data_IF_761364674259
#
_entry.id   IF_761364674259
#
_cell.length_a   1.000
_cell.length_b   1.000
_cell.length_c   1.000
_cell.angle_alpha   90.00
_cell.angle_beta   90.00
_cell.angle_gamma   90.00
#
_symmetry.space_group_name_H-M   'P 1'
#
loop_
_entity.id
_entity.type
_entity.pdbx_description
1 polymer ?
#
# COMPACT_ATOMS: atom_id res chain seq x y z
N UNK A 1 -6.72 23.08 -24.05
CA UNK A 1 -5.51 21.94 -24.37
C UNK A 1 -6.01 21.05 -24.09
N UNK A 2 -6.91 20.00 -23.92
CA UNK A 2 -7.22 18.62 -23.36
C UNK A 2 -6.11 18.20 -22.73
N UNK A 3 -6.36 18.01 -21.48
CA UNK A 3 -5.03 17.09 -20.95
C UNK A 3 -5.54 15.51 -21.00
N UNK A 4 -4.67 15.06 -22.15
CA UNK A 4 -4.53 13.56 -22.75
C UNK A 4 -4.34 12.74 -21.36
N UNK A 5 -5.22 11.82 -20.88
CA UNK A 5 -5.52 11.20 -19.76
C UNK A 5 -4.09 10.02 -19.72
N UNK A 6 -3.37 10.43 -18.69
CA UNK A 6 -1.58 10.24 -18.60
C UNK A 6 -1.70 8.91 -18.58
N UNK A 7 -2.35 8.10 -18.39
CA UNK A 7 -2.04 6.45 -18.14
C UNK A 7 -3.10 5.64 -18.51
N UNK A 8 -4.18 6.10 -19.60
CA UNK A 8 -4.94 5.46 -20.27
C UNK A 8 -5.15 3.63 -20.47
N UNK A 9 -4.01 3.37 -20.67
CA UNK A 9 -3.07 2.14 -20.54
C UNK A 9 -2.92 0.76 -19.03
N UNK A 10 -2.89 1.76 -18.37
CA UNK A 10 -2.38 1.04 -16.93
C UNK A 10 -3.69 0.50 -16.37
N UNK A 11 -4.09 -1.00 -16.74
CA UNK A 11 -4.65 -1.87 -16.03
C UNK A 11 -4.38 -2.55 -15.69
N UNK A 12 -4.41 -3.55 -14.38
CA UNK A 12 -3.93 -4.77 -13.53
C UNK A 12 -4.77 -5.84 -14.73
N UNK A 13 -4.88 -6.74 -14.97
CA UNK A 13 -4.83 -7.91 -16.05
C UNK A 13 -5.79 -8.40 -15.12
N UNK A 14 -7.01 -9.10 -15.84
CA UNK A 14 -8.18 -9.59 -15.18
C UNK A 14 -7.74 -10.77 -14.32
N UNK A 15 -6.82 -11.72 -14.45
CA UNK A 15 -5.55 -12.73 -14.05
C UNK A 15 -4.90 -12.25 -12.46
N UNK A 16 -4.55 -11.15 -12.59
CA UNK A 16 -4.19 -10.17 -11.79
C UNK A 16 -4.77 -9.78 -10.04
N UNK A 17 -6.02 -9.02 -10.73
CA UNK A 17 -6.62 -9.06 -9.86
C UNK A 17 -7.61 -9.68 -9.11
N UNK A 18 -7.61 -10.90 -9.61
CA UNK A 18 -8.42 -12.24 -9.10
C UNK A 18 -7.63 -12.46 -8.10
N UNK A 19 -6.23 -12.66 -8.62
CA UNK A 19 -5.19 -13.21 -7.86
C UNK A 19 -4.98 -12.19 -6.47
N UNK A 20 -5.09 -10.94 -6.89
CA UNK A 20 -4.74 -10.57 -5.61
C UNK A 20 -6.30 -9.94 -4.88
N UNK A 21 -6.82 -10.29 -5.44
CA UNK A 21 -8.52 -10.48 -4.45
C UNK A 21 -8.76 -11.65 -3.75
N UNK A 22 -8.17 -12.79 -4.54
CA UNK A 22 -7.89 -13.82 -3.21
C UNK A 22 -6.94 -13.77 -2.56
N UNK A 23 -5.55 -13.38 -2.09
CA UNK A 23 -5.04 -12.63 -1.51
C UNK A 23 -5.75 -12.03 -0.42
N UNK A 24 -6.15 -11.23 -0.83
CA UNK A 24 -6.69 -10.09 0.44
C UNK A 24 -8.34 -11.04 0.96
N UNK A 25 -9.22 -12.06 0.11
CA UNK A 25 -9.85 -12.66 1.21
C UNK A 25 -9.52 -13.91 2.28
N UNK A 26 -8.20 -14.15 2.36
CA UNK A 26 -7.70 -14.87 3.00
C UNK A 26 -7.49 -14.13 4.55
N UNK A 27 -7.38 -12.75 4.50
CA UNK A 27 -7.34 -11.91 5.70
C UNK A 27 -9.11 -12.32 6.16
N UNK A 28 -8.60 -11.94 7.94
CA UNK A 28 -9.98 -12.22 7.99
C UNK A 28 -10.66 -10.75 8.00
N UNK A 29 -12.09 -10.90 7.61
CA UNK A 29 -13.01 -9.75 7.57
C UNK A 29 -13.32 -8.61 9.32
N UNK A 30 -13.08 -7.57 9.05
CA UNK A 30 -12.58 -7.08 10.11
C UNK A 30 -14.14 -5.72 9.64
N UNK A 31 -14.44 -5.14 11.42
CA UNK A 31 -15.74 -3.98 11.29
C UNK A 31 -14.76 -3.06 11.84
N UNK A 32 -14.98 -1.77 11.87
CA UNK A 32 -13.74 -0.83 12.37
C UNK A 32 -15.28 0.37 12.72
N UNK A 33 -14.87 1.20 13.66
CA UNK A 33 -15.55 2.24 13.47
C UNK A 33 -15.14 3.50 12.92
N UNK A 34 -14.30 3.48 11.98
CA UNK A 34 -13.56 4.37 10.80
C UNK A 34 -13.01 5.73 11.50
N UNK A 35 -12.74 5.79 12.43
CA UNK A 35 -12.35 6.69 13.34
C UNK A 35 -11.01 7.96 12.62
N UNK A 36 -10.77 7.12 11.37
CA UNK A 36 -9.30 7.32 10.59
C UNK A 36 -8.05 7.47 11.51
N UNK A 37 -7.72 7.04 12.65
CA UNK A 37 -6.41 7.09 13.24
C UNK A 37 -5.43 6.29 12.44
N UNK A 38 -6.22 5.14 12.15
CA UNK A 38 -4.66 4.41 11.30
C UNK A 38 -4.31 5.40 9.98
N UNK A 39 -5.35 6.37 9.71
CA UNK A 39 -4.69 7.19 8.19
C UNK A 39 -3.93 8.74 8.75
N UNK A 40 -3.53 8.70 10.06
CA UNK A 40 -3.00 10.11 10.03
C UNK A 40 -2.13 9.67 11.24
N UNK A 41 -1.23 10.58 11.06
CA UNK A 41 -0.11 10.85 11.93
C UNK A 41 0.41 12.11 12.83
N UNK A 42 1.06 11.77 13.49
CA UNK A 42 1.91 13.41 13.70
C UNK A 42 2.83 13.14 13.40
N UNK A 43 3.52 14.59 13.66
CA UNK A 43 5.02 15.13 13.69
C UNK A 43 5.97 14.24 14.34
N UNK A 44 5.77 14.08 15.73
CA UNK A 44 6.34 13.10 16.16
C UNK A 44 6.88 11.50 15.35
N UNK A 45 5.56 11.03 15.13
CA UNK A 45 5.59 9.52 14.97
C UNK A 45 6.32 9.83 13.78
N UNK A 46 6.12 10.38 12.82
CA UNK A 46 6.73 10.53 11.21
C UNK A 46 8.13 10.70 11.40
N UNK A 47 8.51 11.77 12.37
CA UNK A 47 10.00 11.48 12.74
C UNK A 47 10.99 10.55 12.81
N UNK A 48 9.84 9.45 13.79
CA UNK A 48 9.92 8.24 14.40
C UNK A 48 10.25 7.19 13.24
N UNK A 49 9.88 7.56 11.71
CA UNK A 49 9.54 6.50 10.89
C UNK A 49 8.54 6.39 10.06
N UNK A 50 7.52 6.65 10.67
CA UNK A 50 6.39 6.02 10.80
C UNK A 50 5.62 6.63 9.28
N UNK A 51 4.63 5.48 8.86
CA UNK A 51 3.97 6.21 7.91
C UNK A 51 2.51 6.24 7.92
N UNK A 52 1.77 7.16 7.28
CA UNK A 52 0.32 6.94 6.99
C UNK A 52 -0.32 5.94 5.70
N UNK A 53 0.68 6.39 4.88
CA UNK A 53 0.96 5.53 3.33
C UNK A 53 2.36 5.07 3.49
N UNK A 54 2.18 3.52 3.92
CA UNK A 54 2.77 2.40 3.22
C UNK A 54 3.30 2.44 1.90
N UNK A 55 4.78 2.11 1.52
CA UNK A 55 5.41 1.96 0.73
C UNK A 55 5.16 0.65 -0.16
N UNK A 56 3.38 0.52 -1.16
CA UNK A 56 2.82 -0.54 -1.55
C UNK A 56 3.59 -0.96 -3.02
N UNK A 57 3.14 -2.27 -3.05
CA UNK A 57 3.46 -2.97 -4.49
C UNK A 57 2.79 -2.40 -5.35
N UNK A 58 3.69 -2.08 -6.36
CA UNK A 58 2.67 -1.56 -7.90
C UNK A 58 1.74 -2.02 -8.16
N UNK A 59 1.73 -3.38 -8.11
CA UNK A 59 0.43 -4.07 -8.21
C UNK A 59 -1.42 -3.49 -7.65
N UNK A 60 -0.81 -3.57 -6.36
CA UNK A 60 -1.48 -2.76 -5.42
C UNK A 60 -2.10 -1.36 -5.71
N UNK A 61 -1.44 -0.55 -6.38
CA UNK A 61 -1.77 1.00 -7.12
C UNK A 61 -2.01 0.57 -8.29
N UNK A 62 -1.75 0.22 -8.89
CA UNK A 62 -2.78 -0.48 -9.92
C UNK A 62 -3.90 -0.61 -9.90
N UNK A 63 -4.37 -1.62 -8.68
CA UNK A 63 -5.99 -2.07 -8.49
C UNK A 63 -6.55 -0.56 -7.90
N UNK A 64 -5.72 0.15 -7.14
CA UNK A 64 -6.40 1.22 -6.57
C UNK A 64 -6.38 2.93 -7.64
N UNK A 65 -5.32 2.81 -8.81
CA UNK A 65 -5.58 3.48 -9.57
C UNK A 65 -7.05 3.71 -10.57
N UNK A 66 -7.13 2.34 -10.72
CA UNK A 66 -8.43 1.86 -11.56
C UNK A 66 -9.40 2.19 -10.59
N UNK A 67 -9.53 2.40 -9.56
CA UNK A 67 -10.74 2.22 -8.64
C UNK A 67 -11.03 4.06 -8.78
N UNK A 68 -9.83 4.39 -8.90
CA UNK A 68 -9.67 6.14 -8.64
C UNK A 68 -10.45 6.95 -9.89
N UNK A 69 -9.82 6.01 -10.86
CA UNK A 69 -10.45 6.20 -12.32
C UNK A 69 -11.77 6.03 -12.22
N UNK A 70 -12.23 5.06 -12.15
CA UNK A 70 -13.77 4.40 -12.64
C UNK A 70 -14.65 5.29 -11.71
N UNK A 71 -14.68 5.01 -10.34
CA UNK A 71 -15.75 5.00 -9.36
C UNK A 71 -15.61 6.60 -8.86
N UNK A 72 -14.93 7.24 -9.09
CA UNK A 72 -14.67 8.59 -8.43
C UNK A 72 -14.89 9.83 -9.04
N UNK A 73 -15.81 10.85 -8.55
CA UNK A 73 -15.76 12.27 -9.72
C UNK A 73 -14.63 12.55 -9.65
N UNK A 74 -15.07 13.63 -10.69
CA UNK A 74 -13.62 14.17 -11.35
C UNK A 74 -12.35 15.26 -10.51
N UNK A 75 -13.57 15.75 -10.08
CA UNK A 75 -12.27 16.39 -8.99
C UNK A 75 -11.63 15.94 -8.34
N UNK A 76 -12.26 14.95 -7.55
CA UNK A 76 -11.64 14.01 -6.38
C UNK A 76 -10.50 12.96 -7.08
N UNK A 77 -10.77 12.48 -8.32
CA UNK A 77 -10.16 11.74 -9.16
C UNK A 77 -8.53 13.01 -9.44
N UNK A 78 -8.81 14.24 -10.20
CA UNK A 78 -7.98 14.57 -10.31
C UNK A 78 -6.84 15.00 -8.98
N UNK A 79 -7.38 15.30 -7.78
CA UNK A 79 -6.52 15.98 -6.83
C UNK A 79 -6.05 14.65 -6.34
N UNK A 80 -6.63 13.43 -6.12
CA UNK A 80 -5.77 12.07 -6.27
C UNK A 80 -4.66 11.71 -6.98
N UNK A 81 -5.25 12.34 -8.38
CA UNK A 81 -3.61 11.77 -9.54
C UNK A 81 -2.67 12.86 -9.46
N UNK A 82 -3.05 13.85 -8.87
CA UNK A 82 -2.03 14.92 -9.12
C UNK A 82 -1.34 14.89 -7.41
N UNK A 83 -1.59 14.31 -6.84
CA UNK A 83 -0.60 14.21 -5.17
C UNK A 83 0.70 13.45 -5.41
N UNK A 84 2.10 14.07 -5.00
CA UNK A 84 2.85 14.48 -5.40
C UNK A 84 3.79 13.68 -3.59
N UNK A 85 2.57 14.02 -2.42
CA UNK A 85 3.66 14.03 -1.49
C UNK A 85 4.04 12.48 -0.76
N UNK A 86 5.55 12.53 -0.64
CA UNK A 86 5.72 10.96 -0.84
C UNK A 86 5.42 10.92 0.85
N UNK A 87 5.76 11.60 2.17
CA UNK A 87 5.25 11.23 3.22
C UNK A 87 4.22 11.92 4.24
N UNK A 88 2.98 12.41 3.83
CA UNK A 88 2.27 13.03 4.40
C UNK A 88 1.57 12.71 5.61
N UNK A 89 1.17 13.59 6.75
CA UNK A 89 0.97 13.58 8.12
C UNK A 89 -0.49 12.66 7.87
N UNK A 90 -1.50 12.91 6.88
CA UNK A 90 -2.57 11.74 6.65
C UNK A 90 -2.50 11.65 4.81
N UNK A 91 -3.25 10.27 5.48
CA UNK A 91 -3.06 9.24 4.05
C UNK A 91 -4.38 10.29 3.29
N UNK A 92 -4.12 10.38 1.82
CA UNK A 92 -5.21 11.45 0.88
C UNK A 92 -6.01 10.47 0.52
N UNK A 93 -6.22 9.08 0.55
CA UNK A 93 -7.24 8.84 0.40
C UNK A 93 -8.37 8.68 1.91
N UNK A 94 -8.10 9.92 2.71
CA UNK A 94 -9.14 9.91 4.07
C UNK A 94 -10.14 10.94 3.26
N UNK A 95 -10.99 10.76 3.57
CA UNK A 95 -12.12 12.11 3.38
C UNK A 95 -12.98 12.15 4.68
N UNK A 96 -12.74 13.35 5.44
CA UNK A 96 -13.78 13.46 6.91
C UNK A 96 -15.06 14.03 6.51
N UNK A 97 -15.51 14.16 5.38
CA UNK A 97 -16.51 14.11 4.60
C UNK A 97 -17.65 12.43 4.36
N UNK A 98 -16.82 11.68 4.29
CA UNK A 98 -17.19 10.35 3.76
C UNK A 98 -16.92 9.67 5.67
N UNK A 99 -17.82 8.83 6.13
CA UNK A 99 -17.99 7.99 7.38
C UNK A 99 -16.51 7.06 7.29
N UNK A 100 -15.92 7.22 6.00
CA UNK A 100 -14.95 6.24 5.79
C UNK A 100 -13.59 6.25 4.99
N UNK A 101 -12.49 5.50 5.02
CA UNK A 101 -11.33 5.31 3.55
C UNK A 101 -12.64 5.50 2.21
N UNK A 102 -12.06 6.40 1.29
CA UNK A 102 -12.78 6.40 -0.62
C UNK A 102 -12.33 5.05 -0.77
N UNK A 103 -10.84 4.40 -0.78
CA UNK A 103 -10.74 3.21 -1.38
C UNK A 103 -10.74 2.08 -0.88
N UNK A 104 -11.66 2.11 0.44
CA UNK A 104 -11.64 1.53 1.36
C UNK A 104 -12.59 -0.17 0.75
N UNK A 105 -13.05 -0.54 -0.53
CA UNK A 105 -13.56 -0.97 -1.37
C UNK A 105 -12.17 -1.97 -1.88
N UNK A 106 -11.17 -1.36 -2.11
CA UNK A 106 -9.96 -2.13 -3.24
C UNK A 106 -8.58 -1.27 -1.93
N UNK A 107 -8.68 -1.53 -0.62
CA UNK A 107 -8.14 -0.88 0.26
C UNK A 107 -6.95 -2.08 0.46
N UNK A 108 -5.27 -1.82 -0.18
CA UNK A 108 -4.57 -2.75 0.09
C UNK A 108 -3.97 -3.66 1.61
N UNK A 109 -3.15 -4.71 1.62
CA UNK A 109 -3.29 -5.91 2.27
C UNK A 109 -2.73 -5.43 3.81
N UNK A 110 -1.72 -4.18 3.85
CA UNK A 110 -1.17 -3.21 4.73
C UNK A 110 -2.59 -2.79 5.39
N UNK A 111 -3.68 -2.13 4.74
CA UNK A 111 -4.65 -1.35 5.64
C UNK A 111 -5.74 -2.96 5.85
N UNK A 112 -6.09 -3.80 5.22
CA UNK A 112 -6.57 -5.22 5.78
C UNK A 112 -6.37 -5.58 6.99
N UNK A 113 -5.02 -5.98 7.15
CA UNK A 113 -4.43 -6.31 8.31
C UNK A 113 -4.12 -5.70 9.89
N UNK A 114 -4.14 -4.26 9.29
CA UNK A 114 -4.61 -3.25 10.37
C UNK A 114 -5.92 -3.42 11.76
N UNK A 115 -5.22 -4.10 13.08
CA UNK A 115 -6.34 -4.42 14.27
C UNK A 115 -6.72 -6.19 13.63
N UNK A 116 -6.17 -6.70 12.82
CA UNK A 116 -6.66 -7.96 12.94
C UNK A 116 -6.18 -9.04 14.02
N UNK A 117 -4.54 -8.66 14.78
CA UNK A 117 -4.03 -8.88 16.15
C UNK A 117 -4.29 -8.07 16.96
N UNK A 118 -4.62 -8.91 18.12
CA UNK A 118 -4.65 -8.07 19.49
C UNK A 118 -3.10 -8.81 20.15
N UNK A 119 -2.88 -8.10 20.84
CA UNK A 119 -1.34 -8.52 22.09
C UNK A 119 -1.41 -9.96 22.04
N UNK A 120 -2.72 -10.47 22.70
CA UNK A 120 -3.13 -11.58 22.66
C UNK A 120 -2.53 -13.17 21.63
N UNK A 121 -3.43 -12.85 20.33
CA UNK A 121 -2.74 -13.33 19.13
C UNK A 121 -1.95 -13.17 18.90
N UNK A 122 -0.91 -12.29 19.04
CA UNK A 122 0.24 -12.51 18.86
C UNK A 122 0.90 -13.27 19.39
N UNK A 123 1.06 -13.13 20.78
CA UNK A 123 2.22 -13.73 21.46
C UNK A 123 1.43 -15.69 20.73
N UNK A 124 0.27 -15.46 21.15
CA UNK A 124 -0.66 -17.00 20.41
C UNK A 124 0.30 -17.18 19.57
N UNK A 125 0.16 -16.58 17.88
CA UNK A 125 0.89 -16.83 16.93
C UNK A 125 2.51 -16.86 17.09
N UNK A 126 3.24 -16.57 18.24
CA UNK A 126 4.56 -17.13 18.39
C UNK A 126 4.80 -18.13 18.76
N UNK A 127 3.75 -18.80 20.02
CA UNK A 127 3.99 -19.96 20.68
C UNK A 127 3.75 -20.99 19.61
N UNK A 128 2.73 -20.85 18.91
CA UNK A 128 2.33 -21.93 17.71
C UNK A 128 2.98 -22.03 16.69
N UNK A 129 3.13 -20.96 15.89
CA UNK A 129 4.06 -21.09 14.65
C UNK A 129 5.85 -20.94 14.58
N UNK A 130 6.00 -19.88 15.95
CA UNK A 130 7.36 -19.65 15.71
C UNK A 130 8.63 -20.60 16.26
N UNK A 131 7.86 -21.49 16.06
CA UNK A 131 8.91 -22.50 16.59
C UNK A 131 10.23 -22.59 15.24
N UNK A 132 11.43 -22.39 15.53
CA UNK A 132 12.50 -23.15 14.47
C UNK A 132 12.68 -21.91 14.02
N UNK A 133 12.03 -20.58 14.23
CA UNK A 133 12.05 -19.25 13.40
C UNK A 133 13.25 -18.46 14.33
N UNK A 134 14.26 -17.74 13.68
CA UNK A 134 14.86 -16.85 13.92
C UNK A 134 14.77 -15.76 14.82
N UNK A 135 15.31 -15.37 16.17
CA UNK A 135 15.07 -14.76 17.38
C UNK A 135 14.72 -12.74 16.84
N UNK A 136 15.54 -12.80 15.32
CA UNK A 136 15.34 -11.88 15.15
C UNK A 136 14.03 -11.40 14.42
N UNK A 137 13.63 -12.81 14.05
CA UNK A 137 12.37 -12.50 13.09
C UNK A 137 10.82 -12.42 13.80
N UNK A 138 10.65 -13.22 14.79
CA UNK A 138 10.01 -12.92 16.19
C UNK A 138 10.18 -11.72 16.70
N UNK A 139 11.03 -10.99 16.85
CA UNK A 139 11.15 -9.76 17.44
C UNK A 139 10.58 -8.55 16.08
N UNK A 140 11.19 -8.59 14.96
CA UNK A 140 10.38 -7.58 14.33
C UNK A 140 8.77 -8.47 14.07
N UNK A 141 8.27 -9.83 13.62
CA UNK A 141 7.22 -10.12 13.74
C UNK A 141 6.11 -9.15 14.81
N UNK A 142 6.55 -9.47 16.37
CA UNK A 142 6.01 -8.70 17.38
C UNK A 142 6.07 -7.05 17.33
N UNK A 143 6.91 -6.37 16.43
CA UNK A 143 6.96 -5.08 16.87
C UNK A 143 6.06 -4.79 16.08
N UNK A 144 5.96 -5.30 14.43
CA UNK A 144 5.19 -4.75 13.28
C UNK A 144 3.65 -5.07 13.76
N UNK A 145 3.35 -6.17 13.92
CA UNK A 145 1.74 -7.01 14.34
C UNK A 145 1.92 -5.85 15.91
N UNK A 146 2.54 -5.58 16.40
CA UNK A 146 2.05 -4.57 17.65
C UNK A 146 1.82 -3.64 17.27
N UNK A 147 1.91 -2.70 16.42
CA UNK A 147 2.11 -1.69 15.34
C UNK A 147 0.81 -1.12 15.24
N UNK A 148 0.09 -2.82 14.61
CA UNK A 148 -1.27 -2.69 13.90
C UNK A 148 -2.41 -3.04 15.11
N UNK A 149 -2.14 -2.86 16.13
CA UNK A 149 -2.84 -3.39 17.58
C UNK A 149 -4.24 -2.11 16.91
N UNK A 150 -4.99 -2.31 17.21
CA UNK A 150 -6.42 -1.35 17.52
C UNK A 150 -7.76 -1.59 18.01
N UNK A 151 -7.71 -1.11 19.29
CA UNK A 151 -9.02 -1.26 19.86
C UNK A 151 -10.32 -1.14 19.49
N UNK A 152 -10.14 -0.32 18.34
CA UNK A 152 -11.64 -0.21 17.93
C UNK A 152 -12.05 -0.89 16.55
N UNK A 153 -11.31 -2.56 16.29
CA UNK A 153 -11.46 -2.82 15.09
C UNK A 153 -11.61 -4.72 15.83
N UNK A 154 -12.63 -4.82 15.17
CA UNK A 154 -13.77 -6.19 15.38
C UNK A 154 -13.06 -7.35 14.57
N UNK A 155 -12.89 -8.67 14.69
CA UNK A 155 -12.49 -9.67 13.85
C UNK A 155 -14.12 -10.23 13.54
N UNK A 156 -14.42 -10.51 12.43
CA UNK A 156 -15.66 -10.82 11.93
C UNK A 156 -15.38 -12.07 11.32
N UNK A 157 -14.59 -12.76 10.95
CA UNK A 157 -14.29 -14.18 10.41
C UNK A 157 -13.52 -14.68 11.48
N UNK A 158 -13.50 -14.71 12.69
CA UNK A 158 -12.49 -15.82 14.04
C UNK A 158 -11.87 -16.80 13.23
N UNK A 159 -12.20 -17.86 12.80
CA UNK A 159 -12.38 -19.35 12.37
C UNK A 159 -11.03 -19.11 11.17
N UNK A 160 -10.32 -17.84 10.16
CA UNK A 160 -9.48 -17.08 9.87
C UNK A 160 -8.32 -17.02 10.94
N UNK A 161 -8.59 -16.68 11.75
CA UNK A 161 -7.57 -16.18 12.49
C UNK A 161 -6.17 -17.66 12.84
N UNK A 162 -6.00 -18.99 13.13
CA UNK A 162 -5.24 -19.66 12.82
C UNK A 162 -4.30 -19.47 11.68
N UNK A 163 -4.98 -19.57 10.35
CA UNK A 163 -4.23 -19.69 9.30
C UNK A 163 -3.47 -18.25 8.96
N UNK A 164 -4.20 -16.86 9.28
CA UNK A 164 -3.98 -15.78 9.18
C UNK A 164 -2.54 -15.70 9.93
N UNK A 165 -2.63 -16.36 11.32
CA UNK A 165 -1.36 -15.89 12.38
C UNK A 165 -0.49 -16.51 11.56
N UNK A 166 -0.43 -17.82 11.05
CA UNK A 166 0.67 -18.66 10.35
C UNK A 166 1.05 -18.20 8.91
N UNK A 167 0.21 -17.41 8.35
CA UNK A 167 0.92 -17.03 7.05
C UNK A 167 1.10 -15.43 7.33
N UNK A 168 0.97 -14.94 8.96
CA UNK A 168 1.87 -13.13 9.13
C UNK A 168 3.03 -13.69 9.88
N UNK A 169 3.07 -14.64 10.66
CA UNK A 169 4.73 -14.79 10.87
C UNK A 169 5.88 -15.54 10.43
N UNK A 170 5.11 -16.23 9.05
CA UNK A 170 6.07 -16.84 8.17
C UNK A 170 6.06 -15.73 7.08
N UNK A 171 6.00 -14.53 7.11
CA UNK A 171 6.00 -13.65 5.68
C UNK A 171 4.92 -14.04 4.70
N UNK A 172 4.35 -15.16 4.88
CA UNK A 172 3.31 -15.86 3.63
C UNK A 172 2.94 -14.43 2.26
N UNK A 173 1.84 -13.91 3.21
CA UNK A 173 1.40 -12.88 2.17
C UNK A 173 1.87 -11.45 1.87
N UNK A 174 3.10 -10.98 2.12
CA UNK A 174 4.16 -10.63 1.75
C UNK A 174 5.08 -11.25 0.51
N UNK A 175 5.57 -12.66 0.59
CA UNK A 175 5.98 -13.21 -0.54
C UNK A 175 4.60 -13.42 -1.67
N UNK A 176 3.68 -13.70 -1.31
CA UNK A 176 2.63 -13.73 -2.26
C UNK A 176 2.41 -12.56 -2.93
N UNK A 177 2.60 -11.65 -2.30
CA UNK A 177 2.51 -10.25 -3.12
C UNK A 177 3.53 -9.94 -3.49
N UNK A 178 4.74 -10.51 -3.70
CA UNK A 178 5.82 -9.72 -4.33
C UNK A 178 5.98 -10.48 -5.16
N UNK A 179 5.53 -11.62 -5.22
CA UNK A 179 5.22 -12.73 -6.33
C UNK A 179 4.31 -12.21 -7.91
N UNK A 180 3.00 -11.34 -7.06
CA UNK A 180 2.38 -10.73 -7.99
C UNK A 180 2.64 -9.92 -8.80
N UNK A 181 3.79 -8.59 -7.85
CA UNK A 181 4.17 -7.96 -8.38
C UNK A 181 5.37 -8.22 -9.17
N UNK A 182 5.96 -9.41 -9.54
CA UNK A 182 7.00 -9.63 -10.64
C UNK A 182 6.38 -9.26 -12.12
N UNK A 183 5.15 -9.76 -11.84
CA UNK A 183 4.11 -9.58 -13.07
C UNK A 183 4.10 -7.81 -13.81
N UNK A 184 4.41 -6.82 -13.01
CA UNK A 184 4.34 -5.83 -13.18
C UNK A 184 5.34 -4.83 -12.89
N UNK A 185 5.64 -3.97 -14.22
CA UNK A 185 6.98 -3.50 -14.43
C UNK A 185 6.40 -1.74 -14.90
N UNK A 186 6.39 -1.32 -13.56
CA UNK A 186 6.79 0.17 -13.74
C UNK A 186 8.62 0.72 -13.40
N UNK A 187 8.20 1.58 -14.45
CA UNK A 187 7.80 2.58 -15.09
C UNK A 187 6.84 2.18 -16.60
N UNK A 188 6.25 2.58 -17.31
CA UNK A 188 5.73 2.01 -18.69
C UNK A 188 7.01 2.07 -19.97
N UNK A 189 6.85 1.69 -20.72
CA UNK A 189 8.22 1.26 -21.81
C UNK A 189 8.42 2.74 -22.49
N UNK A 190 8.16 3.59 -22.54
CA UNK A 190 8.31 5.06 -23.16
C UNK A 190 8.56 5.73 -22.09
N UNK A 191 8.57 5.66 -20.82
CA UNK A 191 9.19 5.64 -19.72
C UNK A 191 10.81 5.42 -19.11
N UNK A 192 10.86 3.93 -19.44
CA UNK A 192 11.80 3.19 -19.21
C UNK A 192 13.51 3.82 -19.20
N UNK A 193 13.68 4.13 -20.56
CA UNK A 193 15.05 4.55 -20.66
C UNK A 193 15.27 6.01 -19.60
N UNK A 194 14.18 6.90 -19.92
CA UNK A 194 14.87 7.59 -19.02
C UNK A 194 14.42 7.50 -17.36
N UNK A 195 13.62 6.99 -16.94
CA UNK A 195 13.60 5.96 -15.63
C UNK A 195 15.19 5.87 -15.04
N UNK A 196 15.61 4.44 -15.85
CA UNK A 196 16.52 4.21 -15.82
C UNK A 196 18.55 5.13 -15.71
N UNK A 197 18.17 6.41 -16.67
CA UNK A 197 19.05 7.39 -16.65
C UNK A 197 18.79 8.15 -15.07
N UNK A 198 18.05 8.56 -14.93
CA UNK A 198 17.83 9.07 -13.88
C UNK A 198 18.02 8.51 -12.46
N UNK A 199 17.42 7.22 -12.29
CA UNK A 199 17.33 6.42 -11.10
C UNK A 199 18.36 5.46 -11.16
N UNK A 200 18.98 4.95 -11.97
CA UNK A 200 19.95 3.95 -11.98
C UNK A 200 19.30 2.39 -11.92
N UNK A 201 18.33 2.25 -11.41
CA UNK A 201 16.94 1.25 -11.18
C UNK A 201 16.68 1.12 -12.57
N UNK A 202 16.02 -0.21 -12.66
CA UNK A 202 15.16 -0.65 -14.00
C UNK A 202 13.58 -0.88 -13.58
N UNK A 203 13.56 -0.62 -12.32
CA UNK A 203 11.94 -0.64 -11.93
C UNK A 203 11.86 0.05 -10.56
N UNK A 204 10.72 0.78 -10.24
CA UNK A 204 10.35 0.38 -8.42
C UNK A 204 9.30 -0.79 -7.92
N UNK A 205 10.16 -1.40 -7.19
CA UNK A 205 8.80 -2.50 -6.56
C UNK A 205 8.03 -1.96 -5.56
N UNK A 206 8.15 -1.06 -4.76
CA UNK A 206 7.00 -0.16 -3.93
C UNK A 206 7.22 0.85 -3.75
N UNK A 207 6.50 1.98 -3.35
CA UNK A 207 6.65 3.30 -3.43
C UNK A 207 5.33 3.95 -2.81
N UNK A 208 4.95 4.94 -2.21
CA UNK A 208 3.94 5.37 -1.66
C UNK A 208 3.10 6.02 -2.90
N UNK A 209 1.70 6.55 -2.93
CA UNK A 209 1.19 7.02 -3.45
C UNK A 209 1.84 8.03 -4.72
N UNK A 210 2.05 9.07 -3.64
CA UNK A 210 2.71 10.44 -4.18
C UNK A 210 3.76 9.85 -4.83
N UNK A 211 4.78 8.67 -4.33
CA UNK A 211 5.81 8.35 -5.88
C UNK A 211 5.18 7.63 -6.82
N UNK A 212 4.42 6.87 -6.67
CA UNK A 212 3.40 6.13 -7.96
C UNK A 212 3.29 7.28 -8.89
N UNK A 213 2.42 8.51 -8.20
CA UNK A 213 1.51 9.43 -9.43
C UNK A 213 2.99 10.28 -9.92
N UNK A 214 4.01 10.56 -9.07
CA UNK A 214 4.81 11.10 -9.34
C UNK A 214 5.80 10.11 -10.87
N UNK A 215 5.73 8.69 -11.06
CA UNK A 215 6.23 7.86 -11.57
C UNK A 215 5.37 7.69 -13.12
N UNK A 216 3.88 7.69 -12.74
CA UNK A 216 2.90 7.14 -13.37
C UNK A 216 2.07 8.05 -14.08
N UNK A 217 1.57 9.11 -12.53
CA UNK A 217 0.53 10.57 -13.73
C UNK A 217 0.97 11.61 -13.89
N UNK A 218 2.28 11.70 -13.81
CA UNK A 218 2.75 13.04 -14.14
C UNK A 218 3.31 12.99 -15.65
N UNK A 219 3.01 13.94 -16.30
CA UNK A 219 3.28 14.61 -17.35
C UNK A 219 4.68 14.54 -17.96
N UNK A 220 4.89 13.96 -19.28
CA UNK A 220 6.18 13.99 -19.68
C UNK A 220 6.99 15.29 -19.82
N UNK A 221 6.54 16.49 -19.52
CA UNK A 221 7.28 17.62 -19.30
C UNK A 221 7.38 17.77 -17.80
N UNK A 222 7.01 16.97 -17.02
CA UNK A 222 7.34 17.43 -15.29
C UNK A 222 8.00 15.86 -15.08
N UNK A 223 8.32 14.46 -15.48
CA UNK A 223 8.94 13.90 -15.71
C UNK A 223 9.88 14.07 -15.91
N UNK A 224 10.14 14.96 -16.94
CA UNK A 224 11.74 14.91 -17.09
C UNK A 224 12.27 16.01 -16.42
N UNK A 225 11.67 16.86 -16.31
CA UNK A 225 12.50 18.45 -15.47
C UNK A 225 12.50 18.15 -14.18
N UNK A 226 10.94 17.56 -13.08
CA UNK A 226 11.06 17.72 -11.95
C UNK A 226 11.18 16.41 -11.45
N UNK A 227 10.69 15.16 -12.03
CA UNK A 227 11.24 13.89 -11.29
C UNK A 227 12.74 13.55 -10.94
N UNK A 228 13.62 13.90 -12.18
CA UNK A 228 15.05 13.75 -11.19
C UNK A 228 15.26 14.31 -9.46
N UNK A 229 14.71 15.95 -9.77
CA UNK A 229 14.79 16.42 -8.18
C UNK A 229 14.20 15.77 -7.31
N UNK A 230 13.10 15.03 -7.48
CA UNK A 230 11.56 14.32 -6.58
C UNK A 230 12.45 12.94 -6.03
N UNK A 231 13.22 12.11 -6.89
CA UNK A 231 13.62 11.09 -7.30
C UNK A 231 15.13 11.01 -6.19
N UNK A 232 15.68 12.36 -6.39
CA UNK A 232 16.80 12.23 -5.57
C UNK A 232 16.23 12.80 -3.96
N UNK A 233 15.37 13.30 -3.71
CA UNK A 233 14.52 13.70 -2.35
C UNK A 233 14.08 12.65 -1.89
N UNK A 234 13.56 11.49 -2.60
CA UNK A 234 12.34 10.10 -2.33
C UNK A 234 13.62 9.45 -1.16
N UNK A 235 12.84 9.40 -0.11
CA UNK A 235 13.59 8.20 0.84
C UNK A 235 12.93 7.09 1.04
N UNK A 236 11.32 6.59 0.45
CA UNK A 236 10.55 5.65 0.64
C UNK A 236 10.70 4.67 0.03
N UNK A 237 11.25 5.30 -1.36
CA UNK A 237 11.45 3.94 -2.35
C UNK A 237 11.88 2.72 -2.42
N UNK A 238 11.57 1.89 -2.60
CA UNK A 238 12.27 0.45 -2.93
C UNK A 238 11.97 -0.05 -4.68
#
# INVERSE_FOLDING_TARGET
>A
MANTDICQDLEPSQILREQLNLLYSQVPATACDNCGHCCQLSEEERKRGWVTMYPLYAVEYLNILEFVRTQLPEGRREELLRFHEEWPLRCPFRDDSLPGCIIYPVRPLVCRTYGVLGPEEIEEAVRRFGGGMPAGWIETFRRWEGSLVCPRVRVLEPEKLPSYMEGRIHYGYMTLLEKLNERVWLPQEDRREEFRRISRRERVIRWTWGGFNALVCSSDGWFREEFPRYWKASRLVR
#
